data_IF_686593810857
#
_entry.id   IF_686593810857
#
_cell.length_a   1.000
_cell.length_b   1.000
_cell.length_c   1.000
_cell.angle_alpha   90.00
_cell.angle_beta   90.00
_cell.angle_gamma   90.00
#
_symmetry.space_group_name_H-M   'P 1'
#
loop_
_entity.id
_entity.type
_entity.pdbx_description
1 polymer ?
#
# COMPACT_ATOMS: atom_id res chain seq x y z
N UNK A 1 5.09 19.19 7.69
CA UNK A 1 5.42 20.51 7.09
C UNK A 1 6.49 20.76 8.21
N UNK A 2 5.93 21.02 9.62
CA UNK A 2 7.32 21.41 10.33
C UNK A 2 8.76 20.99 10.35
N UNK A 3 8.07 19.13 10.83
CA UNK A 3 9.60 18.61 10.33
C UNK A 3 10.70 19.04 9.13
N UNK A 4 9.50 18.83 7.91
CA UNK A 4 10.13 19.63 6.25
C UNK A 4 11.22 20.61 6.74
N UNK A 5 10.39 21.56 7.09
CA UNK A 5 10.91 23.06 7.25
C UNK A 5 12.04 22.74 8.09
N UNK A 6 12.13 21.91 9.25
CA UNK A 6 13.65 21.75 10.44
C UNK A 6 14.58 21.60 9.24
N UNK A 7 14.18 20.60 8.80
CA UNK A 7 15.48 19.41 8.20
C UNK A 7 15.69 20.07 6.67
N UNK A 8 14.78 20.64 5.96
CA UNK A 8 15.20 20.81 4.60
C UNK A 8 14.91 22.27 4.02
N UNK A 9 14.17 23.29 5.25
CA UNK A 9 14.42 24.77 5.20
C UNK A 9 16.10 25.27 5.60
N UNK A 10 17.16 24.76 6.18
CA UNK A 10 18.24 25.59 6.13
C UNK A 10 19.08 25.31 4.86
N UNK A 11 18.93 23.70 4.69
CA UNK A 11 19.82 23.29 3.58
C UNK A 11 19.63 23.82 2.27
N UNK A 12 18.46 23.94 2.09
CA UNK A 12 17.22 24.99 0.99
C UNK A 12 18.15 26.17 0.76
N UNK A 13 18.17 27.26 1.76
CA UNK A 13 18.68 28.44 1.89
C UNK A 13 20.02 28.72 1.35
N UNK A 14 20.64 27.85 1.88
CA UNK A 14 22.16 27.61 1.34
C UNK A 14 22.10 27.25 0.47
N UNK A 15 21.26 26.85 -0.50
CA UNK A 15 21.92 26.13 -1.44
C UNK A 15 21.20 27.22 -3.01
N UNK A 16 20.19 28.00 -2.32
CA UNK A 16 19.92 29.11 -3.06
C UNK A 16 20.38 30.10 -3.34
N UNK A 17 21.78 30.67 -2.24
CA UNK A 17 23.26 31.31 -2.52
C UNK A 17 23.78 31.26 -2.85
N UNK A 18 23.78 29.95 -3.41
CA UNK A 18 24.99 29.43 -4.74
C UNK A 18 25.28 29.96 -6.00
N UNK A 19 23.99 30.66 -6.53
CA UNK A 19 23.99 31.43 -8.14
C UNK A 19 24.50 33.15 -7.73
N UNK A 20 23.79 33.68 -6.75
CA UNK A 20 23.92 34.68 -5.87
C UNK A 20 25.55 35.32 -5.86
N UNK A 21 26.04 33.69 -5.50
CA UNK A 21 27.30 33.87 -4.65
C UNK A 21 28.07 33.70 -6.42
N UNK A 22 27.71 32.87 -7.15
CA UNK A 22 28.83 32.71 -8.13
C UNK A 22 28.51 33.75 -9.31
N UNK A 23 27.27 34.48 -9.33
CA UNK A 23 27.57 35.77 -10.12
C UNK A 23 28.20 37.17 -9.40
N UNK A 24 28.39 36.84 -8.28
CA UNK A 24 29.67 37.63 -7.42
C UNK A 24 30.86 37.49 -7.90
N UNK A 25 31.01 36.32 -7.93
CA UNK A 25 32.56 35.44 -8.23
C UNK A 25 33.08 35.90 -9.44
N UNK A 26 32.13 35.82 -10.61
CA UNK A 26 32.55 35.74 -11.84
C UNK A 26 32.21 37.20 -12.72
N UNK A 27 31.41 38.02 -11.80
CA UNK A 27 31.41 39.86 -12.32
C UNK A 27 32.61 40.13 -12.45
N UNK A 28 33.53 40.54 -13.09
CA UNK A 28 34.58 41.11 -12.84
C UNK A 28 34.62 42.69 -13.28
N UNK A 29 33.36 42.95 -14.08
CA UNK A 29 33.16 44.81 -14.59
C UNK A 29 31.92 44.81 -14.70
N UNK A 30 30.78 45.97 -14.22
CA UNK A 30 29.72 46.44 -14.14
C UNK A 30 28.94 45.81 -15.81
N UNK A 31 29.59 46.37 -16.70
CA UNK A 31 29.26 45.61 -18.38
C UNK A 31 29.28 44.48 -18.61
N UNK A 32 29.44 43.50 -18.44
CA UNK A 32 29.40 42.30 -18.44
C UNK A 32 28.59 41.46 -17.35
N UNK A 33 28.08 42.05 -15.93
CA UNK A 33 27.26 41.49 -15.18
C UNK A 33 25.81 40.72 -15.49
N UNK A 34 24.98 42.08 -16.51
CA UNK A 34 24.03 41.73 -16.90
C UNK A 34 24.10 39.86 -18.03
N UNK A 35 24.90 39.56 -18.65
CA UNK A 35 24.97 38.95 -19.77
C UNK A 35 25.58 37.38 -19.06
N UNK A 36 26.31 37.67 -18.17
CA UNK A 36 27.16 36.61 -17.24
C UNK A 36 26.09 36.20 -16.09
N UNK A 37 25.01 36.96 -15.43
CA UNK A 37 24.19 36.75 -14.81
C UNK A 37 23.05 35.69 -15.84
N UNK A 38 22.24 36.58 -16.46
CA UNK A 38 21.38 36.17 -17.31
C UNK A 38 22.23 34.56 -17.84
N UNK A 39 23.24 34.56 -18.34
CA UNK A 39 23.59 33.06 -18.47
C UNK A 39 23.71 32.12 -17.61
N UNK A 40 23.82 32.33 -16.24
CA UNK A 40 24.17 31.58 -15.25
C UNK A 40 22.60 30.77 -15.20
N UNK A 41 21.54 32.05 -14.95
CA UNK A 41 20.21 31.95 -14.32
C UNK A 41 19.44 30.60 -15.77
N UNK A 42 19.98 31.22 -17.03
CA UNK A 42 19.55 30.21 -18.16
C UNK A 42 20.00 28.52 -18.37
N UNK A 43 21.76 28.27 -17.50
CA UNK A 43 22.17 27.23 -17.49
C UNK A 43 21.27 26.67 -15.92
N UNK A 44 20.95 27.22 -15.10
CA UNK A 44 20.50 26.71 -13.80
C UNK A 44 19.38 26.66 -14.07
N UNK A 45 17.79 26.74 -14.55
CA UNK A 45 16.68 26.92 -15.39
C UNK A 45 16.77 25.59 -15.91
N UNK A 46 17.74 25.36 -17.14
CA UNK A 46 17.43 23.97 -17.88
C UNK A 46 18.55 22.99 -17.38
N UNK A 47 19.31 23.29 -16.34
CA UNK A 47 19.83 22.19 -15.07
C UNK A 47 18.85 21.71 -14.46
N UNK A 48 17.99 22.90 -13.61
CA UNK A 48 16.72 22.17 -12.99
C UNK A 48 15.93 21.42 -13.63
N UNK A 49 15.07 21.85 -14.72
CA UNK A 49 14.32 20.97 -15.04
C UNK A 49 15.09 19.42 -15.85
N UNK A 50 16.14 19.41 -16.50
CA UNK A 50 16.42 18.43 -16.39
C UNK A 50 17.03 17.27 -15.31
N UNK A 51 17.67 17.54 -13.93
CA UNK A 51 17.35 17.15 -13.01
C UNK A 51 16.11 16.83 -12.65
N UNK A 52 15.08 17.65 -12.58
CA UNK A 52 13.71 17.00 -12.10
C UNK A 52 13.23 15.51 -13.07
N UNK A 53 13.41 15.98 -13.97
CA UNK A 53 12.88 14.47 -14.99
C UNK A 53 13.96 13.22 -14.65
N UNK A 54 15.02 13.75 -14.82
CA UNK A 54 16.17 12.43 -14.45
C UNK A 54 15.98 12.21 -12.94
N UNK A 55 15.53 12.62 -12.01
CA UNK A 55 15.30 12.36 -10.71
C UNK A 55 13.85 11.51 -10.42
N UNK A 56 12.97 12.31 -11.05
CA UNK A 56 11.57 11.53 -11.50
C UNK A 56 11.38 10.47 -12.06
N UNK A 57 11.83 10.06 -13.22
CA UNK A 57 11.57 8.83 -14.27
C UNK A 57 12.95 7.95 -14.27
N UNK A 58 14.14 8.30 -14.11
CA UNK A 58 15.15 7.45 -13.66
C UNK A 58 15.90 7.36 -12.49
N UNK A 59 16.84 8.39 -11.69
CA UNK A 59 16.86 8.09 -10.67
C UNK A 59 16.51 7.72 -9.04
N UNK A 60 15.02 7.99 -8.57
CA UNK A 60 14.54 7.24 -7.46
C UNK A 60 14.00 6.03 -8.30
N UNK A 61 13.78 5.73 -9.07
CA UNK A 61 13.28 4.34 -9.59
C UNK A 61 14.59 3.24 -9.62
N UNK A 62 15.62 3.88 -10.16
CA UNK A 62 16.91 2.90 -9.98
C UNK A 62 17.58 2.64 -8.55
N UNK A 63 17.92 4.14 -8.35
CA UNK A 63 18.83 3.91 -7.09
C UNK A 63 18.06 4.42 -5.50
N UNK A 64 16.91 4.19 -5.83
CA UNK A 64 16.07 4.58 -4.76
C UNK A 64 16.18 6.19 -3.64
N UNK A 65 15.22 6.41 -2.82
CA UNK A 65 15.16 7.87 -2.64
C UNK A 65 16.67 8.33 -1.49
N UNK A 66 16.88 7.33 -1.07
CA UNK A 66 18.43 6.99 0.45
C UNK A 66 19.32 7.07 -0.68
N UNK A 67 20.08 6.69 -1.44
CA UNK A 67 21.03 6.36 -2.23
C UNK A 67 21.13 7.67 -3.26
N UNK A 68 20.22 8.06 -3.73
CA UNK A 68 19.68 9.53 -4.06
C UNK A 68 20.56 10.87 -3.23
N UNK A 69 19.77 10.55 -2.02
CA UNK A 69 20.26 11.93 -1.59
C UNK A 69 21.78 11.84 -0.60
N UNK A 70 22.28 10.59 -0.48
CA UNK A 70 23.48 10.30 -0.16
C UNK A 70 24.56 10.88 -1.13
N UNK A 71 24.30 10.08 -2.27
CA UNK A 71 24.76 10.05 -3.46
C UNK A 71 25.03 12.00 -4.15
N UNK A 72 24.04 12.44 -3.80
CA UNK A 72 23.53 14.14 -4.18
C UNK A 72 25.07 14.95 -2.71
N UNK A 73 24.34 14.26 -1.08
CA UNK A 73 25.76 14.73 -0.57
C UNK A 73 27.19 14.59 -1.13
N UNK A 74 27.18 13.60 -1.37
CA UNK A 74 28.93 13.18 -2.02
C UNK A 74 29.64 14.08 -3.15
N UNK A 75 28.52 14.42 -4.20
CA UNK A 75 28.28 15.01 -5.28
C UNK A 75 28.93 16.61 -4.87
N UNK A 76 27.89 16.86 -4.15
CA UNK A 76 28.34 18.47 -3.67
C UNK A 76 29.42 18.46 -2.59
N UNK A 77 29.59 17.38 -1.60
CA UNK A 77 30.73 17.45 -1.01
C UNK A 77 32.01 17.40 -1.71
N UNK A 78 32.24 16.57 -2.42
CA UNK A 78 33.09 16.61 -3.94
C UNK A 78 33.18 18.04 -4.66
N UNK A 79 32.39 18.96 -4.85
CA UNK A 79 32.29 20.00 -5.60
C UNK A 79 32.54 21.10 -4.90
N UNK A 80 32.49 21.08 -3.57
CA UNK A 80 33.27 21.90 -2.32
C UNK A 80 34.65 21.59 -2.47
N UNK A 81 34.94 20.43 -2.44
CA UNK A 81 36.64 19.90 -2.53
C UNK A 81 37.22 21.09 -2.91
N UNK A 82 36.84 20.49 -4.83
CA UNK A 82 37.27 21.04 -5.67
C UNK A 82 37.33 22.84 -5.71
N UNK A 83 36.37 23.51 -5.55
CA UNK A 83 36.41 24.50 -5.12
C UNK A 83 37.50 24.78 -3.78
N UNK A 84 37.66 24.64 -2.76
CA UNK A 84 38.42 24.59 -1.68
C UNK A 84 39.74 24.22 -2.16
N UNK A 85 40.00 23.56 -3.09
CA UNK A 85 41.19 23.28 -3.81
C UNK A 85 41.64 24.30 -4.46
N UNK A 86 40.85 24.60 -5.54
CA UNK A 86 41.25 25.67 -6.32
C UNK A 86 41.98 27.14 -5.66
N UNK A 87 41.22 27.50 -4.52
CA UNK A 87 41.00 28.57 -3.92
C UNK A 87 42.87 27.98 -2.63
N UNK A 88 43.23 27.31 -2.58
CA UNK A 88 44.23 26.53 -1.74
C UNK A 88 43.96 26.61 -0.36
N UNK A 89 42.46 26.08 -0.24
CA UNK A 89 41.84 25.98 1.39
C UNK A 89 42.27 24.55 1.91
N UNK A 90 43.42 23.96 2.32
CA UNK A 90 43.42 22.58 1.93
C UNK A 90 42.91 22.23 3.30
N UNK A 91 42.83 22.91 4.44
CA UNK A 91 42.16 22.25 5.53
C UNK A 91 40.34 21.76 5.01
N UNK A 92 39.93 22.74 4.95
CA UNK A 92 38.30 22.50 3.88
C UNK A 92 38.55 21.65 3.02
N UNK A 93 39.96 21.17 2.03
CA UNK A 93 39.33 20.49 1.21
C UNK A 93 39.43 18.99 2.03
N UNK A 94 40.40 18.74 2.95
CA UNK A 94 40.67 17.77 4.18
C UNK A 94 39.18 17.09 4.31
N UNK A 95 38.62 18.38 5.15
CA UNK A 95 36.97 18.05 5.68
C UNK A 95 36.00 17.84 4.65
N UNK A 96 35.34 18.20 3.60
CA UNK A 96 35.30 18.02 2.50
C UNK A 96 35.47 16.46 1.87
N UNK A 97 36.45 16.46 1.60
CA UNK A 97 36.84 14.96 1.41
C UNK A 97 36.16 13.58 2.16
N UNK A 98 36.68 14.19 3.65
CA UNK A 98 36.20 13.14 4.41
C UNK A 98 34.75 13.06 4.93
N UNK A 99 33.89 14.15 4.58
CA UNK A 99 32.72 14.25 4.96
C UNK A 99 32.40 13.16 3.57
N UNK A 100 32.71 13.62 2.44
CA UNK A 100 32.69 12.85 1.44
C UNK A 100 32.38 11.10 1.61
N UNK A 101 33.72 11.01 1.53
CA UNK A 101 33.97 9.44 2.24
C UNK A 101 33.29 9.13 3.82
N UNK A 102 32.46 10.04 4.06
CA UNK A 102 31.44 9.13 5.90
C UNK A 102 29.89 9.70 4.80
N UNK A 103 29.60 10.14 3.95
CA UNK A 103 28.35 9.96 3.32
C UNK A 103 28.46 9.03 1.85
N UNK A 104 29.68 8.54 1.84
CA UNK A 104 29.84 7.16 0.78
C UNK A 104 29.62 6.25 1.09
N UNK A 105 30.85 5.89 3.22
CA UNK A 105 29.84 5.00 4.06
C UNK A 105 28.66 4.77 4.37
N UNK A 106 27.68 6.09 4.67
CA UNK A 106 26.35 6.17 5.20
C UNK A 106 25.78 5.44 4.32
N UNK A 107 25.86 6.28 2.64
CA UNK A 107 25.21 5.00 1.33
C UNK A 107 25.46 4.01 1.67
N UNK A 108 26.53 3.15 1.87
CA UNK A 108 26.79 1.82 1.29
C UNK A 108 25.84 1.30 3.01
N UNK A 109 26.12 1.81 4.09
CA UNK A 109 25.23 1.22 5.78
C UNK A 109 23.86 1.34 5.08
N UNK A 110 23.75 2.57 4.49
CA UNK A 110 22.00 2.28 4.54
C UNK A 110 21.17 1.59 3.33
N UNK A 111 22.09 0.45 2.89
CA UNK A 111 21.32 -0.29 2.10
C UNK A 111 20.97 -1.44 2.77
N UNK A 112 19.49 -1.62 2.32
CA UNK A 112 18.27 -2.37 3.26
C UNK A 112 18.84 -3.65 3.22
N UNK A 113 19.78 -3.51 4.66
CA UNK A 113 20.24 -5.59 4.58
C UNK A 113 19.56 -6.83 3.99
N UNK A 114 19.16 -7.37 2.80
CA UNK A 114 19.07 -8.32 3.00
C UNK A 114 19.46 -9.09 2.95
N UNK A 115 19.27 -9.63 4.54
CA UNK A 115 19.38 -11.07 5.41
C UNK A 115 20.24 -10.43 6.63
N UNK A 116 19.98 -8.75 7.04
CA UNK A 116 19.90 -8.10 8.44
C UNK A 116 18.68 -8.14 9.24
N UNK A 117 19.10 -8.33 10.47
CA UNK A 117 17.59 -8.24 11.34
C UNK A 117 17.68 -6.79 11.82
N UNK A 118 16.43 -6.47 11.62
CA UNK A 118 15.55 -4.77 11.99
C UNK A 118 14.92 -5.09 13.17
N UNK A 119 15.67 -3.89 14.70
CA UNK A 119 14.52 -3.75 15.73
C UNK A 119 13.04 -4.22 15.48
N UNK A 120 12.05 -4.64 16.02
CA UNK A 120 10.92 -4.44 16.24
C UNK A 120 10.34 -3.10 16.22
N UNK A 121 10.89 -1.91 16.22
CA UNK A 121 10.78 -1.07 17.42
C UNK A 121 11.18 -0.06 15.92
N UNK A 122 12.10 -0.49 14.73
CA UNK A 122 12.39 0.44 13.53
C UNK A 122 11.32 -0.07 12.22
N UNK A 123 10.46 -0.98 12.65
CA UNK A 123 9.61 -1.66 11.78
C UNK A 123 8.02 -1.27 12.10
N UNK A 124 7.75 -0.26 13.19
CA UNK A 124 6.69 0.19 13.96
C UNK A 124 5.74 -0.19 12.25
N UNK A 125 4.32 -0.46 12.76
CA UNK A 125 2.92 -0.69 11.53
C UNK A 125 1.93 1.08 11.15
N UNK A 126 2.25 1.42 10.53
CA UNK A 126 1.96 2.92 11.19
C UNK A 126 0.52 3.19 10.25
N UNK A 127 -0.06 1.95 9.56
CA UNK A 127 -1.65 1.99 8.95
C UNK A 127 -2.76 2.21 10.61
N UNK A 128 -3.47 2.79 10.14
CA UNK A 128 -4.91 3.00 11.25
C UNK A 128 -5.07 2.15 11.80
N UNK A 129 -5.31 1.01 11.34
CA UNK A 129 -5.87 0.06 11.91
C UNK A 129 -4.95 -0.62 13.28
N UNK A 130 -3.20 -0.63 13.12
CA UNK A 130 -2.94 -0.99 13.90
C UNK A 130 -2.43 0.23 14.89
N UNK A 131 -2.65 1.37 14.33
CA UNK A 131 -1.88 2.45 15.53
C UNK A 131 -3.30 2.54 16.91
N UNK A 132 -4.21 2.31 16.45
CA UNK A 132 -5.36 2.67 17.62
C UNK A 132 -6.07 1.03 18.33
N UNK A 133 -5.00 0.17 17.57
CA UNK A 133 -5.81 -1.08 18.65
C UNK A 133 -4.20 -1.92 19.02
N UNK A 134 -4.71 -2.13 19.69
CA UNK A 134 -3.94 -3.02 20.88
C UNK A 134 -2.65 -4.35 19.88
N UNK A 135 -1.76 -5.07 20.52
CA UNK A 135 -1.11 -6.13 20.40
C UNK A 135 -1.78 -7.23 20.59
N UNK A 136 -2.52 -7.65 19.55
CA UNK A 136 -2.71 -8.78 19.12
C UNK A 136 -2.14 -9.32 17.88
N UNK A 137 -1.53 -10.60 18.02
CA UNK A 137 -0.89 -11.76 17.08
C UNK A 137 -1.84 -11.24 15.97
N UNK A 138 -2.88 -12.08 15.60
CA UNK A 138 -3.82 -11.99 14.72
C UNK A 138 -3.78 -10.55 13.62
N UNK A 139 -3.35 -9.27 14.47
CA UNK A 139 -3.63 -8.05 13.89
C UNK A 139 -2.03 -7.33 12.90
N UNK A 140 -1.44 -8.03 13.36
CA UNK A 140 0.12 -8.09 12.84
C UNK A 140 0.86 -6.91 13.35
N UNK A 141 0.26 -6.67 15.07
CA UNK A 141 0.86 -5.96 15.60
C UNK A 141 2.38 -6.35 15.91
N UNK A 142 3.59 -5.98 15.74
CA UNK A 142 4.71 -6.42 16.69
C UNK A 142 4.30 -6.97 18.37
N UNK A 143 4.59 -8.43 18.09
CA UNK A 143 4.22 -9.24 19.65
C UNK A 143 5.32 -8.67 20.87
N UNK A 144 4.79 -8.47 21.85
CA UNK A 144 5.31 -7.86 22.81
C UNK A 144 6.59 -8.88 23.63
N UNK A 145 7.41 -9.34 23.06
CA UNK A 145 8.81 -9.82 22.83
C UNK A 145 9.61 -10.17 21.69
N UNK A 146 9.19 -9.48 20.87
CA UNK A 146 9.92 -10.16 19.16
C UNK A 146 10.83 -8.77 19.29
N UNK A 147 12.27 -9.71 19.17
CA UNK A 147 13.68 -9.33 19.24
C UNK A 147 13.72 -8.32 17.61
N UNK A 148 13.23 -8.59 17.03
CA UNK A 148 13.43 -8.00 15.96
C UNK A 148 12.74 -8.85 14.45
N UNK A 149 12.80 -8.36 13.10
CA UNK A 149 12.40 -9.10 11.91
C UNK A 149 13.47 -9.02 10.97
N UNK A 150 13.81 -10.32 10.46
CA UNK A 150 15.05 -10.38 9.23
C UNK A 150 14.05 -9.54 8.46
N UNK A 151 15.04 -8.95 7.52
CA UNK A 151 15.03 -8.40 6.51
C UNK A 151 14.96 -9.39 5.16
N UNK A 152 14.27 -9.99 4.37
CA UNK A 152 14.62 -10.76 3.38
C UNK A 152 14.53 -10.60 1.81
N UNK A 153 14.00 -9.05 2.00
CA UNK A 153 13.48 -8.97 0.60
C UNK A 153 13.68 -6.82 0.59
N UNK A 154 14.04 -5.81 0.38
CA UNK A 154 13.68 -4.98 -0.18
C UNK A 154 13.87 -3.92 -1.20
N UNK A 155 13.19 -3.22 -1.86
CA UNK A 155 13.30 -2.61 -2.87
C UNK A 155 12.44 -0.66 -3.44
N UNK A 156 12.96 0.05 -3.83
CA UNK A 156 11.82 0.79 -4.24
C UNK A 156 11.23 0.65 -5.64
N UNK A 157 10.15 0.13 -5.60
CA UNK A 157 9.57 0.28 -6.78
C UNK A 157 8.58 1.70 -7.71
N UNK A 158 7.95 1.33 -8.54
CA UNK A 158 7.39 2.38 -9.26
C UNK A 158 6.07 3.02 -8.51
N UNK A 159 6.20 2.28 -7.66
CA UNK A 159 4.47 2.69 -6.48
C UNK A 159 4.51 2.79 -5.12
N UNK A 160 5.64 1.86 -4.43
CA UNK A 160 6.01 1.47 -2.70
C UNK A 160 7.33 1.18 -2.72
N UNK A 161 7.84 1.07 -1.45
CA UNK A 161 9.08 0.49 -0.95
C UNK A 161 8.40 -0.85 -0.70
N UNK A 162 8.53 -1.73 -1.28
CA UNK A 162 8.35 -2.92 -0.99
C UNK A 162 9.69 -3.56 0.14
N UNK A 163 8.91 -4.39 1.00
CA UNK A 163 9.74 -5.22 2.04
C UNK A 163 9.40 -5.98 2.13
N UNK A 164 10.37 -7.36 2.25
CA UNK A 164 9.46 -8.51 2.37
C UNK A 164 10.81 -8.82 4.04
N UNK A 165 9.73 -9.19 5.21
CA UNK A 165 10.42 -9.54 6.49
C UNK A 165 9.91 -10.51 7.22
N UNK A 166 10.69 -11.60 8.22
CA UNK A 166 10.32 -12.55 8.68
C UNK A 166 10.47 -12.35 10.22
N UNK A 167 9.17 -12.83 10.71
CA UNK A 167 9.42 -13.61 12.21
C UNK A 167 9.93 -14.96 12.88
N UNK A 168 9.60 -15.60 14.16
CA UNK A 168 9.69 -16.46 14.08
C UNK A 168 8.65 -17.43 13.66
N UNK A 169 7.55 -17.05 13.42
CA UNK A 169 6.22 -17.33 12.93
C UNK A 169 5.80 -17.49 11.74
N UNK A 170 6.27 -16.01 11.28
CA UNK A 170 5.14 -15.82 9.68
C UNK A 170 6.15 -14.58 8.98
N UNK A 171 5.50 -14.94 7.31
CA UNK A 171 6.00 -13.74 6.89
C UNK A 171 5.42 -12.76 6.16
N UNK A 172 6.11 -11.61 6.18
CA UNK A 172 5.50 -10.24 6.07
C UNK A 172 5.57 -9.26 4.62
N UNK A 173 4.40 -9.05 3.86
CA UNK A 173 4.93 -8.21 3.05
C UNK A 173 4.56 -6.52 3.69
N UNK A 174 5.69 -5.73 3.28
CA UNK A 174 5.45 -4.35 3.65
C UNK A 174 5.49 -3.05 2.74
N UNK A 175 4.47 -2.69 2.61
CA UNK A 175 4.62 -0.99 1.39
C UNK A 175 4.78 -0.22 2.30
N UNK A 176 6.23 0.99 2.14
CA UNK A 176 6.66 1.78 2.83
C UNK A 176 6.69 1.34 4.29
N UNK A 177 5.68 1.87 5.03
CA UNK A 177 5.33 1.52 6.43
C UNK A 177 4.21 1.07 7.14
N UNK A 178 3.68 0.38 6.38
CA UNK A 178 2.60 -0.66 7.01
C UNK A 178 3.03 -2.05 5.92
N UNK A 179 2.27 -2.89 7.15
CA UNK A 179 2.24 -4.40 6.65
C UNK A 179 0.88 -4.70 5.37
N UNK A 180 1.11 -5.34 4.92
CA UNK A 180 -0.03 -5.19 3.68
C UNK A 180 -0.25 -6.72 3.47
N UNK A 181 0.48 -7.68 3.64
CA UNK A 181 0.41 -9.44 3.78
C UNK A 181 0.68 -10.08 4.43
N UNK A 182 0.48 -11.29 4.25
CA UNK A 182 1.28 -11.95 5.34
C UNK A 182 0.70 -13.23 5.54
N UNK A 183 1.74 -14.66 5.72
CA UNK A 183 1.37 -15.98 5.82
C UNK A 183 2.00 -16.58 7.33
N UNK A 184 1.83 -17.38 7.56
CA UNK A 184 2.47 -18.55 8.40
C UNK A 184 3.74 -19.38 7.78
N UNK A 185 4.78 -19.20 8.48
CA UNK A 185 6.23 -19.72 8.01
C UNK A 185 5.88 -21.89 7.68
N UNK A 186 4.88 -22.31 8.71
CA UNK A 186 4.64 -23.62 9.16
C UNK A 186 3.59 -24.10 8.20
N UNK A 187 2.55 -23.15 7.95
CA UNK A 187 1.50 -23.32 6.75
C UNK A 187 1.65 -21.84 5.55
N UNK A 188 2.60 -21.69 4.51
CA UNK A 188 1.85 -20.45 3.67
C UNK A 188 0.74 -20.40 3.25
N UNK A 189 -0.17 -21.63 3.63
CA UNK A 189 -1.47 -21.41 3.06
C UNK A 189 -2.26 -20.84 4.39
N UNK A 190 -1.91 -20.60 5.02
CA UNK A 190 -2.74 -20.22 6.16
C UNK A 190 -2.62 -18.31 5.96
N UNK A 191 -3.55 -17.86 6.32
CA UNK A 191 -3.27 -16.15 6.42
C UNK A 191 -3.32 -15.98 7.44
N UNK A 192 -2.24 -14.88 7.85
CA UNK A 192 -1.51 -13.65 8.76
C UNK A 192 -2.31 -13.02 9.70
N UNK A 193 -3.62 -12.59 8.69
CA UNK A 193 -4.21 -11.14 8.61
C UNK A 193 -5.32 -11.99 8.64
N UNK A 194 -5.94 -11.56 9.69
CA UNK A 194 -7.80 -11.99 9.92
C UNK A 194 -8.88 -11.62 8.72
N UNK A 195 -8.35 -10.18 8.49
CA UNK A 195 -9.41 -9.81 7.16
C UNK A 195 -9.27 -10.67 6.01
N UNK A 196 -7.97 -11.61 5.68
CA UNK A 196 -7.74 -12.14 4.57
C UNK A 196 -8.37 -13.23 4.53
N UNK A 197 -8.84 -14.14 5.91
CA UNK A 197 -10.34 -15.03 5.87
C UNK A 197 -11.22 -14.31 5.57
N UNK A 198 -12.01 -13.48 6.03
CA UNK A 198 -13.22 -12.86 5.52
C UNK A 198 -13.67 -12.88 4.13
N UNK A 199 -12.28 -12.34 3.54
CA UNK A 199 -12.14 -12.59 1.84
C UNK A 199 -13.27 -13.57 0.87
N UNK A 200 -13.37 -14.59 2.03
CA UNK A 200 -14.44 -16.01 1.31
C UNK A 200 -15.81 -15.49 1.91
N UNK A 201 -16.11 -14.56 2.34
CA UNK A 201 -17.70 -13.67 2.67
C UNK A 201 -18.11 -14.26 1.41
N UNK A 202 -17.68 -13.73 0.27
CA UNK A 202 -17.68 -13.61 -1.45
C UNK A 202 -18.09 -14.98 -1.33
N UNK A 203 -17.68 -15.98 -1.37
CA UNK A 203 -17.89 -17.62 -1.92
C UNK A 203 -18.80 -17.96 -0.70
N UNK A 204 -19.18 -17.38 0.20
CA UNK A 204 -20.40 -17.43 1.18
C UNK A 204 -21.59 -16.84 0.88
N UNK A 205 -21.71 -15.96 0.17
CA UNK A 205 -22.54 -15.02 -0.98
C UNK A 205 -23.37 -16.00 -2.13
N UNK A 206 -21.72 -16.64 -2.95
CA UNK A 206 -22.22 -16.70 -4.10
C UNK A 206 -22.39 -18.98 -4.00
N UNK A 207 -23.40 -19.19 -4.53
CA UNK A 207 -23.96 -20.72 -4.01
C UNK A 207 -23.04 -21.43 -4.65
N UNK A 208 -22.03 -21.45 -5.85
CA UNK A 208 -21.68 -21.92 -6.88
C UNK A 208 -20.59 -21.57 -7.31
N UNK A 209 -19.75 -21.29 -6.83
CA UNK A 209 -18.24 -20.48 -7.74
C UNK A 209 -17.87 -20.68 -8.73
N UNK A 210 -17.36 -20.97 -9.80
CA UNK A 210 -16.46 -21.21 -11.24
C UNK A 210 -15.34 -20.37 -11.12
N UNK A 211 -15.37 -18.79 -11.32
CA UNK A 211 -14.43 -17.97 -11.87
C UNK A 211 -14.68 -16.84 -10.43
N UNK A 212 -13.58 -16.26 -10.08
CA UNK A 212 -13.16 -15.34 -9.14
C UNK A 212 -12.15 -14.33 -9.53
N UNK A 213 -12.44 -13.19 -9.50
CA UNK A 213 -11.07 -11.54 -9.79
C UNK A 213 -11.03 -11.25 -8.80
N UNK A 214 -9.90 -11.07 -8.38
CA UNK A 214 -8.90 -10.35 -7.62
C UNK A 214 -8.18 -9.11 -8.14
N UNK A 215 -8.67 -8.39 -7.41
CA UNK A 215 -8.16 -6.59 -7.97
C UNK A 215 -7.03 -6.37 -6.50
N UNK A 216 -5.94 -6.16 -6.95
CA UNK A 216 -4.95 -6.23 -5.46
C UNK A 216 -4.44 -7.84 -5.49
N UNK A 217 -3.11 -8.23 -5.40
CA UNK A 217 -1.91 -9.65 -5.02
C UNK A 217 -1.98 -9.24 -3.87
N UNK A 218 -0.93 -8.60 -3.70
CA UNK A 218 -0.16 -8.42 -2.05
C UNK A 218 0.46 -9.70 -2.03
N UNK A 219 1.07 -10.06 -0.84
CA UNK A 219 1.70 -11.06 -1.02
C UNK A 219 1.02 -12.52 -1.52
N UNK A 220 -0.34 -12.48 -2.13
CA UNK A 220 -1.39 -13.69 -2.48
C UNK A 220 -1.79 -14.33 -1.33
N UNK A 221 -1.33 -14.11 -0.26
CA UNK A 221 -2.39 -14.78 1.04
C UNK A 221 -3.76 -15.34 0.95
N UNK A 222 -4.63 -13.98 0.31
CA UNK A 222 -5.55 -14.49 0.28
C UNK A 222 -6.42 -15.24 -1.03
N UNK A 223 -5.93 -14.77 -1.85
CA UNK A 223 -5.83 -15.47 -4.02
C UNK A 223 -5.22 -17.14 -3.23
N UNK A 224 -4.40 -17.23 -3.23
CA UNK A 224 -3.68 -18.62 -2.98
C UNK A 224 -4.31 -19.19 -1.51
N UNK A 225 -4.98 -18.75 -0.89
CA UNK A 225 -5.64 -19.48 0.19
C UNK A 225 -6.65 -20.39 -0.24
N UNK A 226 -8.15 -19.02 -1.17
CA UNK A 226 -8.80 -20.10 -1.57
C UNK A 226 -8.56 -20.76 -2.97
N UNK A 227 -7.92 -20.64 -3.80
CA UNK A 227 -7.48 -21.96 -4.66
C UNK A 227 -7.32 -23.06 -4.18
N UNK A 228 -6.17 -23.19 -2.81
CA UNK A 228 -5.72 -24.32 -2.02
C UNK A 228 -7.22 -24.88 -1.57
N UNK A 229 -8.17 -23.86 -1.01
CA UNK A 229 -9.64 -24.29 -0.38
C UNK A 229 -10.57 -25.03 -1.74
N UNK A 230 -10.41 -24.08 -2.56
CA UNK A 230 -11.61 -24.75 -4.27
C UNK A 230 -11.19 -24.85 -5.42
N UNK A 231 -10.67 -26.19 -5.13
CA UNK A 231 -9.81 -26.70 -6.80
C UNK A 231 -10.54 -27.00 -7.68
N UNK A 232 -11.89 -26.50 -7.66
CA UNK A 232 -12.76 -26.01 -9.07
C UNK A 232 -12.91 -25.25 -9.30
N UNK A 233 -11.96 -23.96 -8.70
CA UNK A 233 -12.53 -22.26 -8.91
C UNK A 233 -11.24 -21.83 -10.08
N UNK A 234 -11.65 -21.05 -10.66
CA UNK A 234 -10.84 -20.16 -11.47
C UNK A 234 -10.11 -18.93 -10.30
N UNK A 235 -9.41 -18.41 -10.74
CA UNK A 235 -9.04 -17.48 -10.06
C UNK A 235 -8.02 -16.62 -10.70
N UNK A 236 -8.78 -15.15 -11.37
CA UNK A 236 -7.25 -14.22 -11.69
C UNK A 236 -7.33 -13.01 -10.93
N UNK A 237 -6.11 -12.72 -10.82
CA UNK A 237 -5.75 -11.73 -10.20
C UNK A 237 -5.29 -10.54 -10.72
N UNK A 238 -5.07 -9.59 -10.34
CA UNK A 238 -4.97 -8.28 -11.13
C UNK A 238 -3.77 -7.04 -10.40
N UNK A 239 -2.73 -7.29 -10.34
CA UNK A 239 -1.68 -6.27 -9.60
C UNK A 239 -1.10 -5.16 -10.44
N UNK A 240 -0.92 -4.31 -10.14
CA UNK A 240 -0.95 -2.64 -10.40
C UNK A 240 1.01 -3.00 -10.88
N UNK A 241 1.43 -3.69 -9.74
CA UNK A 241 3.08 -3.59 -9.37
C UNK A 241 3.63 -4.93 -9.63
N UNK A 242 4.49 -4.90 -10.66
CA UNK A 242 5.16 -6.00 -11.31
C UNK A 242 5.65 -6.79 -10.33
N UNK A 243 7.29 -6.19 -9.64
CA UNK A 243 7.91 -6.31 -9.06
C UNK A 243 6.76 -7.42 -7.39
N UNK A 244 5.61 -6.72 -6.83
CA UNK A 244 4.69 -7.61 -6.16
C UNK A 244 4.91 -8.80 -6.73
N UNK A 245 4.33 -8.71 -7.80
CA UNK A 245 4.07 -10.51 -8.51
C UNK A 245 5.35 -11.07 -8.67
N UNK A 246 6.18 -10.67 -8.82
CA UNK A 246 7.46 -11.41 -8.18
C UNK A 246 7.69 -11.71 -6.90
N UNK A 247 7.61 -10.70 -6.28
CA UNK A 247 7.91 -11.01 -4.26
C UNK A 247 6.49 -12.02 -4.49
N UNK A 248 5.61 -12.12 -4.69
CA UNK A 248 4.09 -13.20 -3.90
C UNK A 248 5.45 -14.69 -4.46
N UNK A 249 5.58 -14.72 -5.34
CA UNK A 249 6.28 -15.82 -6.24
C UNK A 249 7.53 -16.67 -5.32
N UNK A 250 7.99 -15.09 -5.78
CA UNK A 250 9.65 -15.92 -4.42
C UNK A 250 9.08 -16.25 -3.10
N UNK A 251 8.88 -15.19 -2.37
CA UNK A 251 8.80 -15.04 -0.81
C UNK A 251 7.39 -15.54 0.03
N UNK A 252 6.41 -15.99 -1.11
CA UNK A 252 4.90 -15.99 -0.40
C UNK A 252 4.54 -17.14 -0.92
N UNK A 253 5.22 -18.51 -1.47
CA UNK A 253 4.46 -19.75 -2.32
C UNK A 253 3.60 -19.29 -2.76
N UNK A 254 3.78 -18.55 -3.85
CA UNK A 254 2.18 -18.63 -4.70
C UNK A 254 2.42 -19.55 -5.77
N UNK A 255 1.17 -20.45 -5.76
CA UNK A 255 1.44 -21.21 -6.82
C UNK A 255 1.48 -20.94 -8.08
N UNK A 256 2.38 -21.80 -8.97
CA UNK A 256 2.61 -21.58 -10.64
C UNK A 256 1.37 -22.52 -11.10
N UNK A 257 -0.16 -22.16 -11.13
CA UNK A 257 -0.93 -23.00 -11.56
C UNK A 257 -2.05 -22.53 -12.61
N UNK A 258 -2.38 -22.92 -13.33
CA UNK A 258 -3.38 -22.10 -14.59
C UNK A 258 -4.34 -21.87 -14.00
N UNK A 259 -5.11 -22.51 -13.04
CA UNK A 259 -6.31 -21.90 -12.03
C UNK A 259 -6.33 -21.06 -11.22
N UNK A 260 -4.39 -20.05 -11.10
CA UNK A 260 -4.44 -18.67 -10.22
C UNK A 260 -3.40 -18.03 -11.26
N UNK A 261 -4.55 -17.41 -12.31
CA UNK A 261 -3.77 -16.50 -13.38
C UNK A 261 -3.52 -14.98 -12.65
N UNK A 262 -1.96 -14.51 -12.65
CA UNK A 262 -2.16 -13.09 -12.65
C UNK A 262 -1.57 -12.16 -13.85
N UNK A 263 -2.10 -11.16 -13.98
CA UNK A 263 -1.40 -9.85 -14.67
C UNK A 263 -1.30 -8.66 -14.01
N UNK A 264 -0.55 -8.16 -14.75
CA UNK A 264 0.36 -6.57 -14.10
C UNK A 264 -0.52 -5.93 -15.08
N UNK A 265 -1.86 -5.09 -14.84
CA UNK A 265 -2.43 -3.98 -14.88
C UNK A 265 -3.10 -3.48 -13.66
N UNK A 266 -3.73 -2.60 -14.01
CA UNK A 266 -4.61 -1.52 -13.53
C UNK A 266 -6.00 -2.06 -13.06
N UNK A 267 -6.77 -2.02 -12.02
CA UNK A 267 -7.37 -3.15 -11.95
C UNK A 267 -9.11 -2.35 -12.90
N UNK A 268 -9.23 -1.53 -12.46
CA UNK A 268 -9.70 -0.52 -13.32
C UNK A 268 -10.20 -0.78 -14.93
N UNK A 269 -8.63 -0.20 -15.24
CA UNK A 269 -8.22 -0.75 -16.90
C UNK A 269 -8.76 -2.02 -17.63
N UNK A 270 -8.19 -3.26 -16.23
CA UNK A 270 -8.46 -4.78 -16.72
C UNK A 270 -9.96 -5.07 -17.46
N UNK A 271 -10.72 -4.58 -16.03
CA UNK A 271 -12.16 -4.54 -16.21
C UNK A 271 -13.02 -3.89 -17.46
N UNK A 272 -12.48 -2.66 -17.15
CA UNK A 272 -12.96 -1.91 -18.89
C UNK A 272 -12.64 -2.85 -19.99
N UNK A 273 -11.55 -3.80 -20.51
CA UNK A 273 -10.51 -4.35 -21.36
C UNK A 273 -11.65 -6.18 -21.84
N UNK A 274 -12.16 -6.21 -19.95
CA UNK A 274 -12.52 -8.00 -19.68
C UNK A 274 -13.82 -7.70 -19.76
N UNK A 275 -14.45 -8.54 -20.45
CA UNK A 275 -16.06 -8.82 -19.94
C UNK A 275 -16.73 -9.60 -18.88
N UNK A 276 -15.69 -10.49 -18.28
CA UNK A 276 -16.11 -11.59 -17.46
C UNK A 276 -16.87 -12.45 -17.95
N UNK A 277 -17.65 -13.19 -17.49
CA UNK A 277 -17.94 -12.70 -16.12
C UNK A 277 -17.51 -13.56 -14.94
N UNK A 278 -17.41 -13.40 -13.86
CA UNK A 278 -16.94 -13.42 -12.72
C UNK A 278 -18.33 -13.69 -12.07
N UNK A 279 -18.02 -14.55 -10.89
CA UNK A 279 -18.83 -15.32 -9.56
C UNK A 279 -18.65 -14.13 -9.23
N UNK A 280 -17.19 -13.84 -8.41
CA UNK A 280 -17.15 -12.96 -7.51
C UNK A 280 -16.31 -11.51 -7.56
N UNK A 281 -16.02 -10.95 -7.59
CA UNK A 281 -14.55 -9.80 -7.61
C UNK A 281 -14.27 -9.04 -6.36
N UNK A 282 -13.28 -9.43 -6.08
CA UNK A 282 -12.68 -8.98 -4.57
C UNK A 282 -11.55 -7.85 -5.18
N UNK A 283 -12.10 -7.16 -3.96
CA UNK A 283 -11.63 -5.76 -4.49
C UNK A 283 -10.64 -5.57 -2.83
N UNK A 284 -9.08 -5.63 -3.08
CA UNK A 284 -8.30 -5.88 -1.97
C UNK A 284 -7.01 -5.38 -2.60
N UNK A 285 -7.45 -3.40 -2.57
CA UNK A 285 -6.14 -2.94 -3.63
C UNK A 285 -6.19 -1.63 -2.75
N UNK A 286 -4.67 -1.44 -1.92
CA UNK A 286 -4.52 -0.51 -1.55
C UNK A 286 -3.61 0.61 -1.67
N UNK A 287 -3.39 2.09 -1.93
CA UNK A 287 -2.35 2.66 -1.69
C UNK A 287 -1.83 3.49 -0.47
N UNK A 288 -0.82 3.10 -0.08
CA UNK A 288 -0.72 3.89 1.34
C UNK A 288 -1.53 3.05 2.21
N UNK A 289 -2.68 3.76 2.63
CA UNK A 289 -3.16 2.65 3.81
C UNK A 289 -4.84 3.14 3.12
N UNK A 290 -5.15 3.57 2.17
CA UNK A 290 -6.65 3.87 1.57
C UNK A 290 -6.51 3.13 0.18
N UNK A 291 -7.87 2.94 -0.25
CA UNK A 291 -8.37 1.78 -1.40
C UNK A 291 -8.18 3.21 -2.54
N UNK A 292 -7.24 3.40 -3.62
CA UNK A 292 -7.32 4.36 -4.84
C UNK A 292 -8.73 5.23 -4.97
N UNK A 293 -8.53 5.79 -5.44
CA UNK A 293 -9.93 6.92 -5.69
C UNK A 293 -10.62 6.15 -6.80
N UNK A 294 -10.04 5.78 -7.66
CA UNK A 294 -10.85 5.25 -9.13
C UNK A 294 -11.43 3.91 -9.01
N UNK A 295 -11.09 3.47 -7.55
CA UNK A 295 -11.43 2.04 -7.57
C UNK A 295 -12.80 1.94 -6.06
N UNK A 296 -13.23 3.14 -5.70
CA UNK A 296 -14.37 3.23 -4.94
C UNK A 296 -15.48 3.91 -5.67
N UNK A 297 -15.00 4.53 -6.87
CA UNK A 297 -16.51 5.56 -7.27
C UNK A 297 -17.19 4.42 -7.63
N UNK A 298 -18.91 5.42 -7.91
CA UNK A 298 -20.14 4.89 -8.37
C UNK A 298 -19.25 4.09 -9.97
N UNK A 299 -19.03 5.21 -10.83
CA UNK A 299 -18.44 4.12 -12.22
C UNK A 299 -17.82 3.31 -11.99
N UNK A 300 -17.11 3.49 -11.07
CA UNK A 300 -16.18 1.68 -11.38
C UNK A 300 -17.40 0.77 -10.27
N UNK A 301 -17.64 0.83 -9.42
CA UNK A 301 -18.94 -0.10 -9.33
C UNK A 301 -19.88 -0.35 -10.21
N UNK A 302 -20.01 0.23 -11.20
CA UNK A 302 -21.19 0.02 -12.09
C UNK A 302 -20.50 -0.87 -13.29
N UNK A 303 -18.91 -0.56 -13.37
CA UNK A 303 -18.48 -1.29 -14.46
C UNK A 303 -18.08 -2.72 -14.52
N UNK A 304 -17.66 -2.88 -12.20
CA UNK A 304 -17.18 -4.05 -12.17
C UNK A 304 -18.61 -4.79 -11.77
N UNK A 305 -20.12 -4.03 -11.25
CA UNK A 305 -21.02 -4.93 -11.60
C UNK A 305 -21.41 -5.32 -13.19
N UNK A 306 -21.30 -4.73 -14.17
CA UNK A 306 -21.63 -5.30 -15.35
C UNK A 306 -20.63 -6.46 -16.00
N UNK A 307 -19.34 -6.88 -15.14
CA UNK A 307 -18.65 -7.86 -14.84
C UNK A 307 -19.41 -9.07 -14.42
N UNK A 308 -20.04 -8.88 -13.44
CA UNK A 308 -20.71 -9.86 -12.56
C UNK A 308 -21.25 -11.21 -13.23
N UNK A 309 -21.31 -12.45 -13.21
CA UNK A 309 -22.60 -13.31 -13.16
C UNK A 309 -23.71 -12.79 -12.63
N UNK A 310 -24.78 -13.85 -13.34
CA UNK A 310 -26.05 -13.39 -12.82
C UNK A 310 -25.99 -14.22 -11.10
N UNK A 311 -26.56 -13.35 -10.48
CA UNK A 311 -26.24 -13.69 -9.09
C UNK A 311 -24.83 -13.65 -8.15
N UNK A 312 -23.56 -12.85 -8.79
CA UNK A 312 -22.45 -12.88 -8.48
C UNK A 312 -22.20 -11.21 -7.48
N UNK A 313 -21.39 -11.27 -6.85
CA UNK A 313 -20.96 -10.45 -6.02
C UNK A 313 -19.70 -9.66 -5.74
N UNK A 314 -19.72 -8.52 -5.60
CA UNK A 314 -18.69 -7.80 -5.42
C UNK A 314 -18.30 -8.00 -3.54
N UNK A 315 -17.04 -8.37 -3.22
CA UNK A 315 -16.26 -8.02 -2.14
C UNK A 315 -15.88 -7.46 -1.71
N UNK A 316 -15.11 -6.75 -0.50
CA UNK A 316 -14.41 -5.14 -0.69
C UNK A 316 -14.00 -5.09 0.86
N UNK A 317 -13.07 -4.99 0.70
CA UNK A 317 -12.06 -4.64 2.01
C UNK A 317 -11.56 -3.00 2.01
N UNK A 318 -12.80 -2.53 3.38
CA UNK A 318 -12.14 -1.18 3.18
C UNK A 318 -11.89 -0.60 5.21
N UNK A 319 -10.44 0.17 5.15
CA UNK A 319 -10.30 0.67 6.38
C UNK A 319 -11.08 1.66 6.72
N UNK A 320 -11.49 1.27 8.10
CA UNK A 320 -12.62 2.73 8.57
C UNK A 320 -13.17 1.98 10.16
N UNK A 321 -13.78 2.71 10.45
CA UNK A 321 -14.65 2.30 12.07
C UNK A 321 -16.21 2.19 11.46
N UNK A 322 -16.77 1.80 11.75
CA UNK A 322 -18.35 1.51 11.56
C UNK A 322 -19.33 2.57 12.65
N UNK A 323 -18.89 3.09 13.52
CA UNK A 323 -19.15 4.11 14.28
C UNK A 323 -17.93 5.52 14.61
N UNK A 324 -18.48 6.55 14.48
CA UNK A 324 -17.87 7.57 15.18
C UNK A 324 -17.41 8.22 14.03
N UNK A 325 -16.12 9.32 14.34
CA UNK A 325 -15.53 10.33 13.15
C UNK A 325 -14.86 9.56 12.10
N UNK A 326 -14.05 8.24 12.89
CA UNK A 326 -13.34 7.54 11.78
C UNK A 326 -14.07 7.04 10.91
N UNK A 327 -15.46 6.41 10.44
CA UNK A 327 -16.28 5.88 10.10
C UNK A 327 -16.89 6.57 8.96
N UNK A 328 -16.10 7.77 8.46
CA UNK A 328 -16.50 8.62 7.07
C UNK A 328 -15.97 7.85 5.66
N UNK A 329 -15.13 7.42 5.49
CA UNK A 329 -14.84 6.27 4.98
C UNK A 329 -15.59 5.46 4.35
N UNK A 330 -15.79 4.26 5.36
CA UNK A 330 -16.94 3.18 5.47
C UNK A 330 -18.38 3.81 4.63
N UNK A 331 -18.90 4.94 5.42
CA UNK A 331 -20.28 5.41 5.61
C UNK A 331 -20.12 6.32 3.91
N UNK A 332 -19.14 6.65 3.46
CA UNK A 332 -19.29 6.97 2.06
C UNK A 332 -19.18 5.81 0.87
N UNK A 333 -18.36 5.04 1.86
CA UNK A 333 -18.72 3.69 0.52
C UNK A 333 -20.12 3.09 0.43
N UNK A 334 -20.15 3.14 1.81
CA UNK A 334 -21.96 2.26 1.49
C UNK A 334 -22.86 3.27 1.26
N UNK A 335 -22.42 4.36 1.03
CA UNK A 335 -23.54 5.53 0.49
C UNK A 335 -23.35 4.96 -1.10
N UNK A 336 -22.26 4.64 -2.01
CA UNK A 336 -21.80 4.71 -3.07
C UNK A 336 -21.98 3.54 -3.78
N UNK A 337 -21.69 2.54 -2.92
CA UNK A 337 -22.50 1.02 -2.90
C UNK A 337 -23.95 0.87 -3.45
N UNK A 338 -25.12 1.56 -2.53
CA UNK A 338 -26.11 2.13 -2.43
C UNK A 338 -26.68 2.10 -3.04
N UNK A 339 -25.88 2.70 -4.51
CA UNK A 339 -26.70 3.40 -5.77
C UNK A 339 -26.26 2.43 -6.73
N UNK A 340 -25.40 1.06 -6.27
CA UNK A 340 -25.65 0.88 -7.75
C UNK A 340 -26.07 -0.83 -7.47
N UNK A 341 -25.95 -1.08 -5.93
CA UNK A 341 -26.41 -2.30 -5.73
C UNK A 341 -28.01 -2.61 -4.70
N UNK A 342 -28.50 -3.12 -4.56
CA UNK A 342 -29.99 -3.18 -3.82
C UNK A 342 -29.30 -3.65 -1.95
N UNK A 343 -28.31 -4.56 -2.39
CA UNK A 343 -28.06 -5.37 -0.84
C UNK A 343 -26.34 -5.09 -1.18
N UNK A 344 -25.99 -4.38 0.48
CA UNK A 344 -24.94 -4.05 0.65
C UNK A 344 -24.94 -4.64 2.19
N UNK A 345 -24.27 -6.05 2.54
CA UNK A 345 -23.87 -6.67 3.63
C UNK A 345 -22.38 -6.02 4.26
N UNK A 346 -22.13 -6.14 5.96
CA UNK A 346 -21.35 -5.18 6.43
C UNK A 346 -20.66 -6.25 7.27
N UNK A 347 -19.39 -6.53 6.93
CA UNK A 347 -18.86 -7.70 8.40
C UNK A 347 -17.76 -6.90 8.81
N UNK A 348 -17.91 -5.92 9.77
CA UNK A 348 -16.09 -5.94 10.48
C UNK A 348 -15.44 -6.76 10.96
N UNK A 349 -14.45 -6.72 10.47
CA UNK A 349 -13.30 -7.42 11.64
C UNK A 349 -13.56 -7.34 12.88
N UNK A 350 -13.78 -8.43 13.40
CA UNK A 350 -13.78 -8.30 15.10
C UNK A 350 -12.50 -9.79 15.56
N UNK A 351 -11.34 -9.01 16.39
CA UNK A 351 -11.13 -9.70 17.58
C UNK A 351 -12.20 -10.09 18.66
N UNK A 352 -11.59 -11.48 19.15
CA UNK A 352 -12.49 -11.47 20.28
C UNK A 352 -12.69 -11.19 21.71
N UNK A 353 -13.45 -10.64 21.98
CA UNK A 353 -13.79 -9.93 22.97
C UNK A 353 -13.53 -8.41 22.79
N UNK A 354 -13.55 -7.56 21.53
CA UNK A 354 -13.59 -6.71 21.09
C UNK A 354 -14.93 -5.78 20.96
N UNK A 355 -15.68 -5.21 21.88
CA UNK A 355 -16.97 -4.86 21.35
C UNK A 355 -16.72 -3.43 20.41
N UNK A 356 -15.67 -2.34 20.91
CA UNK A 356 -15.43 -0.93 20.66
C UNK A 356 -15.77 -1.40 18.87
N UNK A 357 -16.74 -0.22 18.55
CA UNK A 357 -17.13 -0.22 16.51
C UNK A 357 -16.59 1.51 16.11
N UNK A 358 -15.85 2.01 17.22
CA UNK A 358 -15.39 3.65 16.57
C UNK A 358 -14.15 3.59 16.51
N UNK A 359 -13.53 2.67 16.87
CA UNK A 359 -12.07 2.18 16.44
C UNK A 359 -11.85 1.67 14.87
N UNK A 360 -10.72 1.92 14.46
CA UNK A 360 -10.60 1.66 12.92
C UNK A 360 -10.27 0.54 12.36
N UNK A 361 -10.76 -0.51 11.64
CA UNK A 361 -10.30 -1.72 11.47
C UNK A 361 -10.99 -1.90 9.75
N UNK A 362 -10.49 -3.26 9.59
CA UNK A 362 -10.65 -3.92 8.26
C UNK A 362 -12.16 -4.15 8.26
N UNK A 363 -13.63 -3.49 7.57
CA UNK A 363 -14.76 -4.25 7.08
C UNK A 363 -15.10 -4.72 5.84
N UNK A 364 -15.30 -5.68 5.43
CA UNK A 364 -15.38 -6.43 4.21
C UNK A 364 -17.33 -5.79 4.15
N UNK A 365 -17.01 -5.64 3.19
CA UNK A 365 -18.37 -5.58 2.59
C UNK A 365 -18.69 -6.12 1.48
N UNK A 366 -19.98 -6.65 1.00
CA UNK A 366 -20.21 -7.74 0.44
C UNK A 366 -21.69 -7.66 -0.16
N UNK A 367 -21.53 -6.91 -1.72
CA UNK A 367 -22.51 -6.41 -2.39
C UNK A 367 -22.62 -7.37 -3.41
N UNK A 368 -24.54 -7.10 -3.83
CA UNK A 368 -25.24 -8.25 -5.23
C UNK A 368 -26.20 -7.42 -4.63
N UNK A 369 -27.29 -7.97 -6.62
CA UNK A 369 -28.41 -8.10 -6.54
C UNK A 369 -29.09 -8.33 -5.89
N UNK A 370 -29.10 -10.06 -5.43
CA UNK A 370 -29.78 -10.03 -4.62
C UNK A 370 -30.21 -10.35 -2.96
N UNK A 371 -31.38 -10.47 -2.56
CA UNK A 371 -31.49 -10.33 -1.08
C UNK A 371 -30.54 -11.05 0.08
N UNK A 372 -30.13 -10.15 0.88
CA UNK A 372 -28.97 -10.71 1.33
C UNK A 372 -29.36 -11.83 2.40
N UNK A 373 -28.66 -13.00 2.65
CA UNK A 373 -29.00 -14.33 2.97
C UNK A 373 -29.63 -14.61 4.57
N UNK A 374 -30.01 -14.93 5.32
CA UNK A 374 -29.91 -15.09 6.72
C UNK A 374 -28.44 -15.32 7.13
N UNK A 375 -27.80 -14.95 8.37
CA UNK A 375 -26.96 -15.28 8.97
C UNK A 375 -27.01 -17.23 8.89
N UNK A 376 -28.03 -17.42 9.50
CA UNK A 376 -28.27 -19.12 9.81
C UNK A 376 -28.07 -19.79 8.64
N UNK A 377 -28.53 -19.48 7.39
CA UNK A 377 -27.98 -19.97 5.90
C UNK A 377 -26.56 -19.88 5.74
N UNK A 378 -26.09 -18.64 6.13
CA UNK A 378 -24.37 -18.22 5.50
C UNK A 378 -23.87 -19.36 6.64
N UNK A 379 -24.56 -19.71 7.48
CA UNK A 379 -23.64 -20.71 8.61
C UNK A 379 -23.99 -21.82 7.91
N UNK A 380 -25.04 -22.46 7.93
CA UNK A 380 -25.24 -23.83 7.73
C UNK A 380 -24.22 -23.99 6.17
N UNK A 381 -24.45 -22.84 4.97
CA UNK A 381 -23.69 -22.94 3.82
C UNK A 381 -22.33 -23.86 3.80
N UNK A 382 -21.40 -22.69 5.32
CA UNK A 382 -20.12 -22.55 5.41
C UNK A 382 -19.69 -23.89 6.19
N UNK A 383 -20.71 -24.59 6.93
CA UNK A 383 -20.43 -25.71 7.60
C UNK A 383 -20.05 -26.56 6.38
N UNK A 384 -21.51 -26.88 5.39
CA UNK A 384 -21.37 -28.01 3.97
C UNK A 384 -19.77 -27.53 3.81
N UNK A 385 -19.04 -26.54 3.26
CA UNK A 385 -18.02 -26.08 2.67
C UNK A 385 -16.63 -26.66 3.56
N UNK A 386 -16.70 -26.72 4.55
CA UNK A 386 -16.20 -27.04 5.85
C UNK A 386 -16.00 -28.59 5.83
N UNK A 387 -16.71 -29.01 5.97
CA UNK A 387 -17.21 -30.60 6.28
C UNK A 387 -16.83 -31.12 5.28
N UNK A 388 -16.73 -30.67 3.94
CA UNK A 388 -16.17 -31.50 2.36
C UNK A 388 -14.75 -30.77 1.98
N UNK A 389 -14.24 -29.88 2.58
CA UNK A 389 -12.66 -28.88 2.70
C UNK A 389 -12.26 -28.62 4.49
N UNK A 390 -12.27 -30.03 5.44
CA UNK A 390 -11.75 -29.40 6.51
C UNK A 390 -10.57 -28.24 7.07
N UNK A 391 -10.00 -27.89 5.98
CA UNK A 391 -8.74 -27.40 6.26
C UNK A 391 -9.41 -25.77 5.62
N UNK A 392 -10.49 -25.71 5.11
CA UNK A 392 -11.27 -24.19 4.53
C UNK A 392 -10.71 -23.09 5.75
N UNK A 393 -10.77 -22.17 6.03
CA UNK A 393 -11.16 -20.84 6.80
C UNK A 393 -12.66 -20.73 7.85
N UNK A 394 -12.75 -20.40 8.69
CA UNK A 394 -13.61 -20.18 9.65
C UNK A 394 -14.15 -19.22 9.42
N UNK A 395 -15.53 -19.11 9.06
CA UNK A 395 -16.65 -17.83 8.97
C UNK A 395 -17.26 -17.47 9.67
N UNK A 396 -17.62 -18.24 10.69
CA UNK A 396 -18.69 -18.19 12.21
C UNK A 396 -18.63 -17.16 12.49
N UNK A 397 -16.92 -16.17 13.10
CA UNK A 397 -17.34 -15.07 13.61
C UNK A 397 -17.71 -14.19 12.58
N UNK A 398 -17.23 -13.93 11.39
CA UNK A 398 -17.79 -13.05 10.36
C UNK A 398 -18.66 -12.83 9.61
N UNK A 399 -19.56 -14.28 9.86
CA UNK A 399 -20.81 -14.34 9.56
C UNK A 399 -21.91 -13.86 11.29
N UNK A 400 -21.37 -14.10 11.99
CA UNK A 400 -21.84 -13.44 13.40
C UNK A 400 -21.92 -12.02 13.59
N UNK A 401 -20.87 -11.73 13.14
CA UNK A 401 -20.86 -10.42 13.98
C UNK A 401 -21.32 -9.30 12.74
N UNK A 402 -21.60 -9.64 11.47
CA UNK A 402 -22.46 -8.95 10.46
C UNK A 402 -23.57 -8.03 11.06
N UNK A 403 -23.22 -6.86 10.70
CA UNK A 403 -23.55 -5.78 10.59
C UNK A 403 -25.08 -5.49 10.20
N UNK A 404 -26.40 -5.82 10.61
CA UNK A 404 -27.39 -5.69 10.14
C UNK A 404 -28.18 -4.24 10.40
N UNK A 405 -27.71 -3.93 11.29
CA UNK A 405 -28.30 -1.97 12.13
C UNK A 405 -28.12 -1.11 11.07
N UNK A 406 -28.85 -0.13 10.69
CA UNK A 406 -28.90 1.20 9.37
C UNK A 406 -27.33 1.94 10.20
N UNK A 407 -26.46 2.28 9.30
CA UNK A 407 -25.34 3.11 9.64
C UNK A 407 -26.24 4.26 8.35
N UNK A 408 -25.68 5.78 9.02
CA UNK A 408 -26.38 6.43 8.70
C UNK A 408 -25.70 6.92 7.73
N UNK A 409 -25.60 7.66 6.73
CA UNK A 409 -24.82 8.07 5.36
C UNK A 409 -25.17 9.66 4.70
N UNK A 410 -25.99 9.89 5.28
CA UNK A 410 -26.94 11.26 4.84
C UNK A 410 -25.61 12.69 4.63
N UNK A 411 -24.80 12.29 5.71
CA UNK A 411 -23.81 13.55 5.82
C UNK A 411 -22.70 13.65 5.02
N UNK A 412 -22.10 12.07 4.10
CA UNK A 412 -20.86 11.74 4.00
C UNK A 412 -21.29 11.71 2.41
N UNK A 413 -20.30 12.28 1.19
CA UNK A 413 -20.86 11.77 -0.16
C UNK A 413 -20.74 10.83 -0.42
N UNK A 414 -21.15 11.03 -1.33
CA UNK A 414 -21.09 10.10 -2.77
C UNK A 414 -19.65 9.65 -3.78
N UNK A 415 -18.99 8.98 -3.85
CA UNK A 415 -17.52 9.14 -4.24
C UNK A 415 -18.15 8.59 -5.85
N UNK A 416 -17.68 9.45 -6.40
CA UNK A 416 -17.63 9.62 -8.08
C UNK A 416 -16.07 9.72 -8.79
N UNK A 417 -16.34 9.73 -10.13
CA UNK A 417 -14.88 9.94 -10.80
C UNK A 417 -14.74 11.49 -10.52
N UNK A 418 -15.56 12.35 -10.04
CA UNK A 418 -15.69 14.22 -10.09
C UNK A 418 -15.29 14.04 -8.61
N UNK A 419 -15.61 13.42 -7.18
CA UNK A 419 -15.05 13.55 -6.66
C UNK A 419 -14.84 12.53 -5.48
N UNK A 420 -14.00 11.37 -5.24
CA UNK A 420 -13.43 10.67 -4.56
C UNK A 420 -12.43 11.00 -3.39
N UNK A 421 -12.28 12.11 -2.24
CA UNK A 421 -11.32 11.82 -1.63
C UNK A 421 -10.97 11.20 -0.79
N UNK A 422 -10.94 9.76 -0.51
CA UNK A 422 -10.86 8.54 0.01
C UNK A 422 -9.49 8.57 1.25
N UNK A 423 -8.23 9.32 0.69
CA UNK A 423 -7.40 9.84 1.41
C UNK A 423 -7.86 10.53 2.99
N UNK A 424 -8.66 11.65 2.46
CA UNK A 424 -8.95 12.73 3.65
C UNK A 424 -10.23 12.30 4.41
N UNK A 425 -11.08 10.99 3.78
CA UNK A 425 -12.50 10.85 4.32
C UNK A 425 -11.39 9.33 5.53
N UNK A 426 -10.42 9.27 5.83
CA UNK A 426 -9.78 8.01 6.17
C UNK A 426 -8.84 8.72 7.20
N UNK A 427 -8.26 10.14 7.11
CA UNK A 427 -7.32 10.88 7.95
C UNK A 427 -7.69 11.84 8.34
N UNK A 428 -9.10 12.53 8.48
CA UNK A 428 -9.42 13.74 8.91
C UNK A 428 -9.84 13.55 10.84
N UNK A 429 -8.44 14.10 11.29
CA UNK A 429 -8.47 14.68 12.54
C UNK A 429 -7.89 13.28 13.37
N UNK A 430 -6.70 12.70 13.56
CA UNK A 430 -5.73 12.57 14.77
C UNK A 430 -4.71 13.99 15.55
#
# INVERSE_FOLDING_TARGET
>A
VVATIAIFGLPSVVLGTVSPIAVKLLARSLERLGRTAGRLFAVSTAGSIAGTFATAFFLIPELGTDQLIASLAVVLMLAAAAVALAQRLLLETVVSLAVAGASVMAVVSLQPETGGVVAASQLQNWSPVYRQRGSDDRTGAPSAGQEGYKVLYAEDTQYHRVAVVEDDTSRYLRFDNSFQSGMFKDDPFDTRFEYSDYLHLGLAYQSDPRKVLFIGLGGASAPKRMWRDFPGVQFDAVELDPDVVDVAYRFFDMPRDPRLNVEVEDGRRFLAQNEGPWDAIVIDAFYSDSIPFHLATQEFLQLAKSRLAPGGVITTNVIGAVRGSDSRLLRSMLRTYRTVFPTVAVHPVRVDGDQNLDGVRNVILVAGEGAAPSKEFLNERWSEVRRLAPGTVDLTTAIRDRWDRPIPTNDVPVLTDDYAPTDSLLLLFG
#
